data_IF_494527657015
#
_entry.id   IF_494527657015
#
_cell.length_a   1.000
_cell.length_b   1.000
_cell.length_c   1.000
_cell.angle_alpha   90.00
_cell.angle_beta   90.00
_cell.angle_gamma   90.00
#
_symmetry.space_group_name_H-M   'P 1'
#
loop_
_entity.id
_entity.type
_entity.pdbx_description
1 polymer ?
#
# COMPACT_ATOMS: atom_id res chain seq x y z
N UNK A 1 45.75 77.54 -41.91
CA UNK A 1 44.72 77.67 -40.75
C UNK A 1 43.34 76.61 -40.96
N UNK A 2 43.17 76.67 -42.45
CA UNK A 2 41.76 75.82 -42.37
C UNK A 2 42.25 73.83 -42.22
N UNK A 3 43.17 74.04 -42.92
CA UNK A 3 44.21 72.27 -42.73
C UNK A 3 44.11 72.02 -41.44
N UNK A 4 44.04 72.80 -40.46
CA UNK A 4 44.01 72.71 -38.70
C UNK A 4 42.85 72.58 -37.96
N UNK A 5 41.79 73.34 -38.49
CA UNK A 5 40.23 73.37 -38.42
C UNK A 5 39.37 72.08 -38.80
N UNK A 6 39.95 71.52 -40.13
CA UNK A 6 39.30 70.56 -40.47
C UNK A 6 39.88 68.59 -39.94
N UNK A 7 41.12 69.42 -39.75
CA UNK A 7 41.87 67.84 -38.54
C UNK A 7 41.32 67.72 -37.33
N UNK A 8 40.75 69.30 -36.57
CA UNK A 8 40.07 69.46 -35.34
C UNK A 8 38.86 68.77 -35.90
N UNK A 9 38.10 68.99 -36.22
CA UNK A 9 36.83 68.72 -36.72
C UNK A 9 36.80 66.98 -36.58
N UNK A 10 37.61 66.35 -37.97
CA UNK A 10 37.60 65.13 -37.98
C UNK A 10 38.17 64.43 -37.10
N UNK A 11 39.02 64.79 -35.90
CA UNK A 11 39.46 64.08 -34.76
C UNK A 11 38.22 64.31 -33.92
N UNK A 12 37.48 65.21 -33.67
CA UNK A 12 36.07 65.34 -32.85
C UNK A 12 35.11 64.58 -33.30
N UNK A 13 35.07 64.32 -34.68
CA UNK A 13 33.99 62.62 -35.18
C UNK A 13 34.36 61.60 -34.86
N UNK A 14 35.51 61.46 -34.68
CA UNK A 14 36.17 59.69 -34.76
C UNK A 14 36.10 59.89 -33.18
N UNK A 15 35.95 60.95 -32.24
CA UNK A 15 36.11 60.16 -30.66
C UNK A 15 34.35 60.62 -30.59
N UNK A 16 33.92 60.78 -31.53
CA UNK A 16 32.33 60.49 -30.87
C UNK A 16 31.68 59.48 -31.94
N UNK A 17 32.05 59.05 -32.77
CA UNK A 17 32.61 57.58 -33.53
C UNK A 17 32.43 56.53 -32.69
N UNK A 18 33.58 56.10 -32.29
CA UNK A 18 34.33 55.23 -31.32
C UNK A 18 33.50 55.84 -29.40
N UNK A 19 32.80 56.73 -28.88
CA UNK A 19 32.16 56.53 -27.82
C UNK A 19 30.40 56.00 -28.36
N UNK A 20 29.78 56.12 -29.19
CA UNK A 20 28.80 55.63 -30.07
C UNK A 20 29.39 54.14 -29.99
N UNK A 21 30.34 53.52 -30.46
CA UNK A 21 30.72 52.50 -30.81
C UNK A 21 30.64 51.40 -29.54
N UNK A 22 31.04 52.66 -28.41
CA UNK A 22 31.11 51.45 -27.25
C UNK A 22 29.65 51.52 -26.57
N UNK A 23 28.79 52.63 -26.68
CA UNK A 23 27.68 52.80 -25.83
C UNK A 23 26.78 51.43 -27.01
N UNK A 24 26.62 51.59 -28.32
CA UNK A 24 26.22 50.59 -28.91
C UNK A 24 26.69 49.06 -28.48
N UNK A 25 27.65 48.60 -28.37
CA UNK A 25 27.93 47.25 -27.83
C UNK A 25 27.52 47.22 -26.45
N UNK A 26 27.61 48.28 -25.58
CA UNK A 26 27.02 47.96 -24.28
C UNK A 26 25.75 47.77 -24.45
N UNK A 27 25.15 48.48 -24.69
CA UNK A 27 23.45 47.99 -25.24
C UNK A 27 23.12 46.81 -25.99
N UNK A 28 24.14 46.51 -26.62
CA UNK A 28 23.91 44.76 -27.12
C UNK A 28 24.31 44.40 -26.11
N UNK A 29 25.19 44.24 -25.44
CA UNK A 29 25.50 43.34 -23.86
C UNK A 29 24.37 43.79 -23.38
N UNK A 30 23.77 44.49 -23.14
CA UNK A 30 22.41 44.25 -21.91
C UNK A 30 21.38 43.88 -22.62
N UNK A 31 20.90 43.84 -24.45
CA UNK A 31 19.97 42.98 -24.82
C UNK A 31 20.30 41.72 -24.84
N UNK A 32 21.14 41.44 -24.80
CA UNK A 32 21.79 39.53 -24.64
C UNK A 32 22.07 39.24 -23.45
N UNK A 33 22.16 39.66 -22.24
CA UNK A 33 21.83 39.57 -21.03
C UNK A 33 20.48 39.32 -20.48
N UNK A 34 19.67 40.35 -21.01
CA UNK A 34 17.81 40.16 -20.82
C UNK A 34 17.48 39.25 -21.60
N UNK A 35 17.96 38.83 -22.78
CA UNK A 35 17.42 37.91 -23.62
C UNK A 35 17.92 36.20 -22.93
N UNK A 36 19.24 36.18 -22.85
CA UNK A 36 19.75 35.27 -21.39
C UNK A 36 18.79 35.05 -20.10
N UNK A 37 18.43 36.23 -19.33
CA UNK A 37 17.83 36.64 -18.22
C UNK A 37 15.82 35.81 -18.45
N UNK A 38 15.77 36.23 -19.65
CA UNK A 38 14.49 36.07 -20.01
C UNK A 38 14.29 34.59 -20.68
N UNK A 39 15.41 33.98 -21.12
CA UNK A 39 15.02 32.50 -21.87
C UNK A 39 15.22 31.31 -20.45
N UNK A 40 16.17 32.19 -19.49
CA UNK A 40 16.53 30.96 -17.87
C UNK A 40 14.96 31.62 -17.52
N UNK A 41 14.70 32.58 -17.26
CA UNK A 41 13.14 33.08 -17.05
C UNK A 41 12.05 31.55 -17.88
N UNK A 42 11.98 32.00 -18.86
CA UNK A 42 11.01 30.85 -19.48
C UNK A 42 11.38 29.66 -19.24
N UNK A 43 12.57 29.01 -19.13
CA UNK A 43 12.88 27.62 -18.57
C UNK A 43 12.71 27.23 -16.80
N UNK A 44 12.85 28.63 -16.15
CA UNK A 44 12.23 28.13 -14.98
C UNK A 44 11.07 28.36 -14.85
N UNK A 45 10.02 28.69 -15.88
CA UNK A 45 8.78 28.99 -15.87
C UNK A 45 8.15 27.71 -16.08
N UNK A 46 8.45 27.30 -17.44
CA UNK A 46 8.48 26.14 -17.77
C UNK A 46 8.67 24.96 -16.95
N UNK A 47 9.45 25.12 -16.12
CA UNK A 47 10.06 23.79 -15.16
C UNK A 47 9.11 23.68 -13.39
N UNK A 48 8.64 25.29 -13.82
CA UNK A 48 7.56 25.62 -12.73
C UNK A 48 6.20 24.95 -12.84
N UNK A 49 5.74 25.10 -14.14
CA UNK A 49 4.30 24.86 -14.92
C UNK A 49 4.65 23.40 -14.91
N UNK A 50 5.43 22.59 -15.15
CA UNK A 50 5.62 21.41 -15.06
C UNK A 50 5.57 20.37 -13.77
N UNK A 51 6.16 21.14 -12.55
CA UNK A 51 5.85 20.79 -11.34
C UNK A 51 4.54 21.14 -10.91
N UNK A 52 4.01 22.41 -11.05
CA UNK A 52 3.01 22.53 -10.83
C UNK A 52 1.75 21.87 -11.31
N UNK A 53 1.96 20.99 -12.77
CA UNK A 53 1.58 20.23 -13.42
C UNK A 53 0.96 18.61 -12.54
N UNK A 54 2.23 18.47 -12.00
CA UNK A 54 2.28 17.61 -11.29
C UNK A 54 1.77 17.62 -9.86
N UNK A 55 2.02 18.56 -9.44
CA UNK A 55 1.37 19.25 -7.88
C UNK A 55 -0.22 19.25 -8.13
N UNK A 56 -0.58 19.58 -9.35
CA UNK A 56 -2.24 19.78 -9.69
C UNK A 56 -2.92 18.58 -9.81
N UNK A 57 -2.20 17.45 -10.41
CA UNK A 57 -2.69 16.49 -10.74
C UNK A 57 -2.34 15.27 -9.25
N UNK A 58 -1.77 15.68 -8.28
CA UNK A 58 -1.79 15.31 -6.78
C UNK A 58 -2.64 16.07 -5.88
N UNK A 59 -3.17 17.04 -6.49
CA UNK A 59 -4.66 17.76 -5.62
C UNK A 59 -5.73 17.00 -6.32
N UNK A 60 -6.06 16.36 -7.53
CA UNK A 60 -7.14 16.27 -8.10
C UNK A 60 -7.85 15.06 -8.04
N UNK A 61 -6.65 13.52 -8.00
CA UNK A 61 -6.33 12.70 -6.80
C UNK A 61 -6.14 12.26 -5.52
N UNK A 62 -6.98 11.64 -4.34
CA UNK A 62 -6.11 11.46 -3.33
C UNK A 62 -5.14 11.72 -3.13
N UNK A 63 -3.85 11.77 -2.59
CA UNK A 63 -2.71 11.86 -3.58
C UNK A 63 -1.92 10.04 -2.69
N UNK A 64 -2.07 9.46 -3.34
CA UNK A 64 -1.45 7.76 -2.80
C UNK A 64 0.26 8.14 -2.08
N UNK A 65 0.91 7.57 -0.88
CA UNK A 65 1.86 7.84 -1.03
C UNK A 65 3.11 7.87 -2.09
N UNK A 66 2.65 7.37 -2.82
CA UNK A 66 3.71 6.55 -4.07
C UNK A 66 3.62 7.76 -4.99
N UNK A 67 2.55 8.51 -5.12
CA UNK A 67 2.14 9.77 -6.37
C UNK A 67 2.66 10.87 -5.56
N UNK A 68 2.63 11.30 -4.23
CA UNK A 68 3.36 12.08 -3.19
C UNK A 68 5.24 12.07 -3.35
N UNK A 69 5.31 10.86 -3.43
CA UNK A 69 6.51 10.55 -3.24
C UNK A 69 7.78 10.57 -4.48
N UNK A 70 6.70 10.63 -5.55
CA UNK A 70 7.50 10.21 -6.93
C UNK A 70 6.99 11.91 -7.50
N UNK A 71 6.63 12.41 -6.95
CA UNK A 71 6.07 14.04 -6.94
C UNK A 71 7.49 14.71 -6.16
N UNK A 72 7.49 14.40 -5.16
CA UNK A 72 8.79 15.11 -4.45
C UNK A 72 10.19 14.80 -5.32
N UNK A 73 10.37 13.56 -5.63
CA UNK A 73 11.85 13.10 -5.91
C UNK A 73 11.58 13.80 -7.61
N UNK A 74 10.84 14.42 -8.36
CA UNK A 74 10.88 15.12 -9.70
C UNK A 74 11.26 16.40 -9.30
N UNK A 75 10.39 17.32 -8.24
CA UNK A 75 10.68 18.04 -7.69
C UNK A 75 12.31 18.44 -7.56
N UNK A 76 12.75 17.58 -6.50
CA UNK A 76 14.20 17.22 -6.32
C UNK A 76 15.16 17.69 -7.11
N UNK A 77 14.99 16.51 -8.32
CA UNK A 77 15.56 16.59 -9.09
C UNK A 77 16.00 17.91 -10.26
N UNK A 78 14.96 18.63 -10.60
CA UNK A 78 14.47 19.99 -11.46
C UNK A 78 15.38 20.63 -10.15
N UNK A 79 15.32 20.43 -8.81
CA UNK A 79 16.52 21.50 -8.06
C UNK A 79 17.97 21.53 -8.07
N UNK A 80 18.22 20.13 -8.65
CA UNK A 80 19.68 19.54 -8.94
C UNK A 80 20.00 19.93 -10.17
N UNK A 81 19.36 20.07 -11.13
CA UNK A 81 19.83 20.55 -12.48
C UNK A 81 19.58 22.45 -12.37
N UNK A 82 19.16 22.95 -11.57
CA UNK A 82 18.76 24.47 -11.54
C UNK A 82 20.52 24.87 -10.34
N UNK A 83 20.73 23.97 -9.35
CA UNK A 83 22.07 23.63 -8.83
C UNK A 83 23.24 23.84 -9.79
N UNK A 84 22.93 22.88 -10.73
CA UNK A 84 24.19 22.34 -11.37
C UNK A 84 24.72 23.68 -12.30
N UNK A 85 23.17 24.44 -13.03
CA UNK A 85 23.70 25.70 -13.48
C UNK A 85 23.59 26.85 -12.45
N UNK A 86 23.59 26.81 -11.32
CA UNK A 86 24.02 27.75 -10.91
C UNK A 86 25.47 28.06 -10.26
N UNK A 87 26.07 26.86 -10.04
CA UNK A 87 27.29 26.50 -9.88
C UNK A 87 28.65 26.96 -11.01
N UNK A 88 27.87 26.65 -12.60
CA UNK A 88 28.49 27.17 -13.24
C UNK A 88 28.57 28.53 -13.67
N UNK A 89 28.01 29.60 -13.38
CA UNK A 89 27.58 31.09 -12.79
C UNK A 89 28.67 31.16 -12.06
N UNK A 90 28.50 30.75 -11.01
CA UNK A 90 29.03 30.90 -9.43
C UNK A 90 30.85 30.87 -10.52
N UNK A 91 31.51 30.09 -11.17
CA UNK A 91 32.75 30.09 -11.58
C UNK A 91 32.96 30.81 -11.93
N UNK A 92 31.81 31.56 -12.91
CA UNK A 92 32.13 32.93 -13.73
C UNK A 92 32.23 34.38 -12.46
N UNK A 93 31.85 34.48 -11.92
CA UNK A 93 31.74 35.61 -10.29
C UNK A 93 32.90 35.27 -9.50
N UNK A 94 34.01 34.07 -9.54
CA UNK A 94 35.13 33.89 -9.19
C UNK A 94 36.22 34.97 -9.25
N UNK A 95 36.52 35.16 -10.56
CA UNK A 95 37.59 36.44 -10.68
C UNK A 95 37.25 37.78 -10.69
N UNK A 96 35.85 38.00 -10.23
CA UNK A 96 35.46 39.35 -10.17
C UNK A 96 35.44 39.75 -8.51
N UNK A 97 34.53 38.98 -7.88
CA UNK A 97 33.90 39.09 -6.07
C UNK A 97 34.50 37.97 -5.68
N UNK A 98 35.30 37.40 -5.35
CA UNK A 98 36.14 36.62 -4.49
C UNK A 98 35.28 36.07 -3.30
N UNK A 99 35.23 36.81 -2.45
CA UNK A 99 35.06 36.79 -0.96
C UNK A 99 33.31 36.65 -0.86
N UNK A 100 32.91 37.03 -1.98
CA UNK A 100 31.04 36.86 -2.16
C UNK A 100 31.25 35.03 -2.97
N UNK A 101 31.88 35.36 -3.97
CA UNK A 101 31.89 33.76 -4.62
C UNK A 101 32.21 32.53 -3.36
N UNK A 102 32.99 32.48 -2.52
CA UNK A 102 33.41 31.75 -1.61
C UNK A 102 31.84 31.55 -0.56
N UNK A 103 31.48 33.10 -0.33
CA UNK A 103 29.95 32.72 0.66
C UNK A 103 28.75 31.80 -0.24
N UNK A 104 28.56 32.06 -1.17
CA UNK A 104 27.78 31.65 -2.59
C UNK A 104 27.95 29.85 -2.84
N UNK A 105 29.38 29.69 -2.88
CA UNK A 105 29.94 28.59 -2.97
C UNK A 105 29.68 28.02 -1.28
N UNK A 106 29.49 27.92 -0.66
CA UNK A 106 29.46 27.53 0.26
C UNK A 106 27.86 26.92 0.59
N UNK A 107 26.77 28.06 0.74
CA UNK A 107 25.59 28.06 0.27
C UNK A 107 24.99 27.07 -0.76
N UNK A 108 25.97 27.12 -1.84
CA UNK A 108 25.82 26.09 -2.89
C UNK A 108 25.54 24.37 -2.12
N UNK A 109 27.08 24.36 -1.72
CA UNK A 109 27.13 22.95 -1.65
C UNK A 109 26.73 22.75 -0.37
N UNK A 110 25.57 23.53 0.68
CA UNK A 110 25.27 23.06 1.64
C UNK A 110 23.67 22.81 1.40
N UNK A 111 23.28 23.02 0.25
CA UNK A 111 21.57 23.35 -0.24
C UNK A 111 21.89 22.17 -1.17
N UNK A 112 23.14 21.46 -2.06
CA UNK A 112 23.30 19.98 -2.77
C UNK A 112 24.03 19.31 -2.19
N UNK A 113 23.72 19.16 -0.76
CA UNK A 113 23.80 18.01 0.12
C UNK A 113 22.45 17.91 0.73
N UNK A 114 21.92 18.95 0.91
CA UNK A 114 20.36 19.04 1.72
C UNK A 114 19.58 18.00 0.43
N UNK A 115 19.85 18.62 -0.43
CA UNK A 115 18.78 17.79 -1.59
C UNK A 115 19.15 16.48 -2.25
N UNK A 116 20.64 16.57 -1.84
CA UNK A 116 20.97 14.70 -2.33
C UNK A 116 20.52 14.39 -1.21
N UNK A 117 20.41 14.80 0.36
CA UNK A 117 19.99 13.96 1.66
C UNK A 117 18.61 13.41 1.23
N UNK A 118 17.81 14.55 0.99
CA UNK A 118 16.36 14.25 1.04
C UNK A 118 15.85 13.24 -0.70
N UNK A 119 16.82 13.41 -1.41
CA UNK A 119 16.45 12.20 -2.60
C UNK A 119 16.46 10.94 -2.10
N UNK A 120 17.63 10.80 -1.70
CA UNK A 120 18.43 9.51 -1.14
C UNK A 120 17.29 9.05 -0.29
N UNK A 121 16.34 10.02 0.54
CA UNK A 121 15.77 9.51 1.63
C UNK A 121 13.99 9.06 1.10
N UNK A 122 13.99 10.14 -0.12
CA UNK A 122 12.65 9.63 -0.62
C UNK A 122 13.01 8.57 -1.87
N UNK A 123 13.75 8.04 -2.26
CA UNK A 123 14.21 6.57 -3.06
C UNK A 123 13.85 5.85 -2.24
N UNK A 124 15.15 5.58 -1.03
CA UNK A 124 14.34 4.40 0.16
C UNK A 124 12.83 4.48 0.48
N UNK A 125 12.39 5.56 0.94
CA UNK A 125 10.76 5.59 0.82
C UNK A 125 9.95 5.51 0.10
N UNK A 126 10.38 5.54 -1.93
CA UNK A 126 9.51 4.66 -2.03
C UNK A 126 9.75 3.21 -2.42
N UNK A 127 10.82 2.87 -2.10
CA UNK A 127 11.52 1.26 -2.15
C UNK A 127 10.14 1.15 -0.89
N UNK A 128 10.21 1.63 0.39
CA UNK A 128 9.69 1.40 1.53
C UNK A 128 8.00 0.97 1.09
N UNK A 129 6.93 1.95 0.39
CA UNK A 129 6.00 1.99 -0.03
C UNK A 129 5.55 0.24 -1.29
N UNK A 130 7.19 0.11 -1.80
CA UNK A 130 6.64 -0.58 -2.74
C UNK A 130 6.41 -2.19 -1.87
N UNK A 131 7.49 -2.56 -1.11
CA UNK A 131 7.61 -3.38 -0.40
C UNK A 131 6.38 -3.46 0.97
N UNK A 132 5.39 -2.40 1.14
CA UNK A 132 4.25 -2.23 2.21
C UNK A 132 3.14 -2.80 1.32
N UNK A 133 2.57 -2.31 -0.22
CA UNK A 133 1.79 -2.79 -1.01
C UNK A 133 1.85 -3.78 -1.46
N UNK A 134 3.45 -4.79 -1.90
CA UNK A 134 3.45 -5.85 -1.98
C UNK A 134 3.13 -6.87 -0.44
N UNK A 135 3.13 -6.40 0.53
CA UNK A 135 2.90 -7.14 1.59
C UNK A 135 1.30 -7.35 1.99
N UNK A 136 0.92 -6.06 1.54
CA UNK A 136 -0.81 -5.91 2.06
C UNK A 136 -1.46 -6.81 0.75
N UNK A 137 -0.45 -6.55 -0.48
CA UNK A 137 -1.57 -7.64 -1.41
C UNK A 137 -1.53 -9.05 -1.16
N UNK A 138 0.33 -9.68 -0.40
CA UNK A 138 0.12 -11.21 0.00
C UNK A 138 -1.15 -11.41 1.22
N UNK A 139 -1.20 -10.45 2.23
CA UNK A 139 -1.73 -10.79 2.83
C UNK A 139 -3.46 -10.78 2.97
N UNK A 140 -3.77 -9.86 2.24
CA UNK A 140 -5.08 -9.59 0.93
C UNK A 140 -5.43 -10.88 0.50
N UNK A 141 -4.84 -10.94 -0.28
CA UNK A 141 -5.12 -12.15 -1.13
C UNK A 141 -5.19 -13.60 -0.58
N UNK A 142 -4.43 -13.97 0.62
CA UNK A 142 -4.52 -14.97 1.51
C UNK A 142 -5.77 -15.06 2.17
N UNK A 143 -5.93 -13.96 3.00
CA UNK A 143 -7.46 -13.73 3.87
C UNK A 143 -8.10 -13.98 2.81
N UNK A 144 -8.58 -13.81 1.43
CA UNK A 144 -9.58 -13.76 0.56
C UNK A 144 -9.68 -15.24 0.21
N UNK A 145 -8.64 -16.13 -0.06
CA UNK A 145 -8.76 -17.43 -0.10
C UNK A 145 -9.13 -18.57 1.32
N UNK A 146 -8.33 -18.13 2.46
CA UNK A 146 -8.99 -18.59 3.54
C UNK A 146 -10.16 -18.34 4.29
N UNK A 147 -10.90 -17.20 3.83
CA UNK A 147 -12.42 -16.61 3.80
C UNK A 147 -13.28 -17.95 2.51
N UNK A 148 -12.86 -17.54 1.93
CA UNK A 148 -13.06 -18.30 0.66
C UNK A 148 -13.70 -19.74 1.38
N UNK A 149 -12.79 -20.59 1.75
CA UNK A 149 -12.56 -21.95 2.51
C UNK A 149 -13.47 -22.18 3.46
N UNK A 150 -13.19 -20.80 4.47
CA UNK A 150 -14.15 -21.07 5.74
C UNK A 150 -15.94 -21.09 4.96
N UNK A 151 -16.19 -20.35 3.84
CA UNK A 151 -17.42 -19.99 3.54
C UNK A 151 -18.05 -21.59 2.74
N UNK A 152 -16.83 -22.42 2.20
CA UNK A 152 -17.27 -23.60 2.04
C UNK A 152 -17.51 -24.60 2.54
N UNK A 153 -16.54 -24.28 3.91
CA UNK A 153 -16.95 -25.50 5.20
C UNK A 153 -17.92 -25.48 6.07
N UNK A 154 -18.30 -24.13 5.97
CA UNK A 154 -19.64 -23.54 6.92
C UNK A 154 -21.48 -23.80 6.01
N UNK A 155 -21.18 -24.37 4.75
CA UNK A 155 -22.07 -24.46 3.85
C UNK A 155 -22.53 -26.21 3.54
N UNK A 156 -21.38 -26.58 4.01
CA UNK A 156 -21.65 -28.41 3.56
C UNK A 156 -22.21 -29.36 4.44
N UNK A 157 -22.72 -30.56 4.17
CA UNK A 157 -23.30 -31.52 4.29
C UNK A 157 -22.57 -32.34 5.39
N UNK A 158 -23.40 -32.65 6.47
CA UNK A 158 -22.88 -33.54 7.19
C UNK A 158 -22.01 -34.73 7.34
N UNK A 159 -22.40 -35.47 5.72
CA UNK A 159 -21.36 -36.87 5.10
C UNK A 159 -20.06 -36.07 5.06
N UNK A 160 -19.94 -35.00 4.66
CA UNK A 160 -18.59 -33.90 4.60
C UNK A 160 -17.67 -33.95 5.78
N UNK A 161 -18.46 -33.66 6.73
CA UNK A 161 -17.93 -33.14 7.67
C UNK A 161 -16.39 -33.83 8.76
N UNK A 162 -16.15 -35.27 8.38
CA UNK A 162 -15.39 -35.82 8.84
C UNK A 162 -13.76 -35.26 7.59
N UNK A 163 -13.98 -34.93 6.81
CA UNK A 163 -12.76 -34.26 5.58
C UNK A 163 -12.74 -33.03 5.89
N UNK A 164 -13.86 -32.42 6.01
CA UNK A 164 -13.71 -30.87 6.40
C UNK A 164 -13.15 -30.52 7.97
N UNK A 165 -13.54 -31.26 9.09
CA UNK A 165 -12.45 -31.32 10.15
C UNK A 165 -11.05 -31.22 10.13
N UNK A 166 -10.70 -32.15 9.45
CA UNK A 166 -9.24 -32.27 9.17
C UNK A 166 -8.66 -31.35 8.04
N UNK A 167 -9.57 -30.61 7.35
CA UNK A 167 -9.54 -29.45 6.63
C UNK A 167 -9.52 -27.77 6.87
N UNK A 168 -10.34 -27.66 8.56
CA UNK A 168 -10.24 -26.99 8.97
C UNK A 168 -8.78 -26.51 10.16
N UNK A 169 -8.90 -27.72 10.62
CA UNK A 169 -7.37 -27.88 11.49
C UNK A 169 -6.07 -27.51 10.49
N UNK A 170 -6.07 -28.10 9.68
CA UNK A 170 -5.01 -27.40 8.58
C UNK A 170 -4.98 -25.75 8.22
N UNK A 171 -6.12 -25.57 8.23
CA UNK A 171 -6.57 -24.42 7.85
C UNK A 171 -5.86 -22.97 9.42
N UNK A 172 -6.64 -23.44 10.42
CA UNK A 172 -5.95 -22.81 11.69
C UNK A 172 -4.39 -23.24 11.99
N UNK A 173 -4.03 -24.46 11.84
CA UNK A 173 -2.66 -24.42 11.31
C UNK A 173 -1.70 -23.43 10.52
N UNK A 174 -2.55 -23.40 9.42
CA UNK A 174 -1.67 -22.53 8.51
C UNK A 174 -1.67 -21.12 9.13
N UNK A 175 -3.16 -20.78 9.40
CA UNK A 175 -3.09 -19.18 9.84
C UNK A 175 -1.88 -19.36 10.97
N UNK A 176 -1.74 -19.94 12.10
CA UNK A 176 -0.53 -19.98 12.94
C UNK A 176 0.54 -20.01 12.65
N UNK A 177 1.14 -20.76 11.34
CA UNK A 177 2.23 -20.64 10.50
C UNK A 177 2.22 -19.15 10.20
N UNK A 178 1.72 -18.94 9.08
CA UNK A 178 1.61 -17.93 8.04
C UNK A 178 1.47 -16.30 8.95
N UNK A 179 1.07 -16.07 9.99
CA UNK A 179 0.69 -15.37 11.31
C UNK A 179 1.59 -14.18 11.17
N UNK A 180 3.23 -14.60 11.68
CA UNK A 180 4.10 -14.14 11.76
C UNK A 180 4.54 -13.65 10.51
N UNK A 181 4.45 -14.61 9.24
CA UNK A 181 5.11 -14.23 8.19
C UNK A 181 4.40 -13.30 7.38
N UNK A 182 3.49 -13.21 7.28
CA UNK A 182 2.22 -12.49 6.63
C UNK A 182 2.25 -11.49 7.44
N UNK A 183 1.66 -10.86 8.45
CA UNK A 183 1.41 -9.99 9.69
C UNK A 183 2.36 -9.31 10.22
N UNK A 184 3.75 -10.29 9.91
CA UNK A 184 4.75 -9.59 10.53
C UNK A 184 5.76 -8.69 9.45
N UNK A 185 5.40 -9.45 8.71
CA UNK A 185 5.73 -8.55 7.14
C UNK A 185 4.91 -7.71 6.82
N UNK A 186 4.21 -7.77 7.22
CA UNK A 186 2.87 -6.32 6.87
C UNK A 186 3.72 -5.26 8.09
N UNK A 187 4.16 -5.84 9.06
CA UNK A 187 4.05 -5.14 10.21
C UNK A 187 5.48 -3.92 9.90
N UNK A 188 6.37 -4.56 9.64
CA UNK A 188 8.21 -4.34 9.26
C UNK A 188 7.97 -3.51 8.19
N UNK A 189 7.43 -3.85 7.18
CA UNK A 189 7.00 -2.97 5.76
C UNK A 189 6.00 -1.83 6.70
N UNK A 190 5.52 -1.73 6.92
CA UNK A 190 5.04 -0.61 7.57
C UNK A 190 5.79 0.19 8.50
N UNK A 191 6.84 -0.37 9.41
CA UNK A 191 7.38 0.68 10.35
C UNK A 191 8.44 0.87 9.27
N UNK A 192 9.12 0.59 8.85
CA UNK A 192 9.89 1.17 7.20
C UNK A 192 9.86 2.08 6.66
N UNK A 193 8.40 2.21 5.96
CA UNK A 193 7.60 3.03 5.18
C UNK A 193 7.75 4.62 6.46
N UNK A 194 7.17 3.99 7.85
CA UNK A 194 6.74 5.11 8.66
C UNK A 194 8.47 5.37 9.51
N UNK A 195 9.38 4.85 9.61
CA UNK A 195 10.47 5.29 9.52
C UNK A 195 11.27 6.20 8.29
N UNK A 196 10.90 5.86 6.87
CA UNK A 196 11.53 6.10 5.68
C UNK A 196 10.78 7.70 5.58
N UNK A 197 9.48 7.84 5.83
CA UNK A 197 8.96 8.61 5.37
C UNK A 197 8.12 9.75 6.91
N UNK A 198 8.06 9.24 7.49
CA UNK A 198 7.92 9.93 9.01
C UNK A 198 6.27 10.48 8.69
N UNK A 199 5.64 11.43 8.98
CA UNK A 199 4.75 12.37 8.92
C UNK A 199 3.98 12.42 7.55
N UNK A 200 4.62 12.09 6.54
CA UNK A 200 4.28 11.52 5.63
C UNK A 200 2.98 10.21 5.00
N UNK A 201 3.29 9.44 5.99
CA UNK A 201 2.62 8.33 5.83
C UNK A 201 1.12 8.41 6.60
N UNK A 202 0.09 8.07 5.83
CA UNK A 202 -1.38 8.36 6.08
C UNK A 202 -2.16 7.79 6.32
N UNK A 203 -2.68 8.18 7.19
CA UNK A 203 -3.73 6.93 8.05
C UNK A 203 -4.79 6.11 7.29
N UNK A 204 -5.10 6.43 5.94
CA UNK A 204 -5.33 5.02 5.57
C UNK A 204 -4.75 4.05 5.35
N UNK A 205 -3.22 4.20 5.15
CA UNK A 205 -2.46 2.69 5.11
C UNK A 205 -2.11 2.21 6.49
N UNK A 206 -2.41 3.26 7.53
CA UNK A 206 -2.24 2.60 9.20
C UNK A 206 -3.69 1.56 9.08
N UNK A 207 -4.59 2.61 9.06
CA UNK A 207 -5.98 1.79 8.89
C UNK A 207 -6.03 0.65 7.88
N UNK A 208 -5.84 0.56 7.14
CA UNK A 208 -5.63 -0.82 6.35
C UNK A 208 -4.75 -1.98 7.13
N UNK A 209 -3.62 -1.58 7.60
CA UNK A 209 -2.62 -2.96 8.11
C UNK A 209 -3.70 -3.16 9.18
N UNK A 210 -4.09 -2.00 10.14
CA UNK A 210 -5.02 -2.43 11.26
C UNK A 210 -6.41 -3.55 11.30
N UNK A 211 -6.77 -3.14 9.58
CA UNK A 211 -7.79 -3.57 9.70
C UNK A 211 -8.10 -4.81 8.52
N UNK A 212 -6.68 -5.55 7.95
CA UNK A 212 -6.25 -6.40 7.82
C UNK A 212 -5.75 -7.03 9.17
N UNK A 213 -4.85 -7.08 10.44
CA UNK A 213 -5.00 -7.57 11.43
C UNK A 213 -6.43 -8.43 11.79
N UNK A 214 -7.41 -7.42 11.95
CA UNK A 214 -8.32 -7.31 12.68
C UNK A 214 -9.55 -8.64 12.06
N UNK A 215 -9.09 -8.67 10.48
CA UNK A 215 -9.82 -9.25 9.26
C UNK A 215 -9.14 -10.70 10.23
N UNK A 216 -7.36 -11.20 10.20
CA UNK A 216 -6.76 -11.87 10.50
C UNK A 216 -7.57 -12.86 11.93
N UNK A 217 -7.51 -12.13 12.83
CA UNK A 217 -7.88 -12.59 13.70
C UNK A 217 -9.59 -13.04 14.19
N UNK A 218 -10.28 -12.26 13.01
CA UNK A 218 -11.25 -12.77 12.86
C UNK A 218 -11.75 -13.98 11.88
N UNK A 219 -10.90 -14.27 11.24
CA UNK A 219 -11.18 -15.49 10.35
C UNK A 219 -10.40 -16.71 11.67
N UNK A 220 -9.65 -15.99 12.23
CA UNK A 220 -9.33 -17.19 12.93
C UNK A 220 -10.22 -18.06 14.19
N UNK A 221 -11.13 -16.59 14.90
CA UNK A 221 -12.06 -16.94 15.55
C UNK A 221 -13.35 -18.03 14.43
N UNK A 222 -13.53 -17.53 13.75
CA UNK A 222 -14.60 -17.79 13.18
C UNK A 222 -14.35 -19.46 12.85
N UNK A 223 -13.18 -19.43 12.27
CA UNK A 223 -12.37 -21.22 11.90
C UNK A 223 -12.39 -22.04 12.74
N UNK A 224 -11.93 -21.53 14.78
CA UNK A 224 -12.47 -22.23 15.70
C UNK A 224 -13.52 -22.45 15.82
N UNK A 225 -14.32 -21.58 15.77
CA UNK A 225 -15.32 -21.54 16.32
C UNK A 225 -16.57 -22.86 15.39
N UNK A 226 -16.32 -22.73 14.04
CA UNK A 226 -17.06 -23.79 13.33
C UNK A 226 -16.23 -24.89 13.17
N UNK A 227 -15.48 -25.28 13.64
CA UNK A 227 -14.28 -26.52 13.67
C UNK A 227 -15.54 -27.06 15.00
N UNK A 228 -15.18 -26.49 16.43
CA UNK A 228 -15.99 -26.70 17.40
C UNK A 228 -17.49 -27.24 17.36
N UNK A 229 -18.16 -26.39 16.29
CA UNK A 229 -19.23 -26.41 15.92
C UNK A 229 -19.74 -27.91 15.34
N UNK A 230 -19.16 -28.30 13.67
CA UNK A 230 -19.05 -29.36 13.15
C UNK A 230 -18.57 -30.18 13.54
N UNK A 231 -17.62 -29.90 14.68
CA UNK A 231 -17.19 -31.41 15.92
C UNK A 231 -18.12 -31.67 16.70
N UNK A 232 -19.34 -30.98 17.59
CA UNK A 232 -20.46 -31.53 17.64
C UNK A 232 -21.73 -32.38 16.85
N UNK A 233 -21.51 -31.54 15.99
CA UNK A 233 -22.67 -31.78 14.68
C UNK A 233 -22.31 -33.42 13.75
N UNK A 234 -20.78 -33.52 14.00
CA UNK A 234 -20.55 -34.87 13.31
C UNK A 234 -20.99 -36.44 14.59
N UNK A 235 -20.71 -35.91 15.78
CA UNK A 235 -20.80 -36.66 16.75
C UNK A 235 -22.21 -36.92 16.91
N UNK A 236 -23.33 -35.73 16.68
CA UNK A 236 -24.65 -36.18 16.52
C UNK A 236 -24.98 -36.94 15.43
N UNK A 237 -24.84 -36.64 14.12
CA UNK A 237 -24.81 -37.14 13.01
C UNK A 237 -24.59 -38.68 12.99
N UNK A 238 -23.80 -38.79 13.21
CA UNK A 238 -23.02 -40.34 13.99
C UNK A 238 -24.37 -41.45 14.41
N UNK A 239 -24.29 -40.64 15.50
CA UNK A 239 -25.31 -40.94 16.54
C UNK A 239 -26.44 -40.93 15.64
N UNK A 240 -27.10 -40.48 14.86
CA UNK A 240 -28.40 -40.31 14.61
C UNK A 240 -28.37 -41.46 13.18
N UNK A 241 -27.29 -41.58 12.73
CA UNK A 241 -26.92 -42.56 11.21
C UNK A 241 -27.55 -44.30 12.19
N UNK A 242 -26.54 -44.09 13.03
CA UNK A 242 -26.08 -45.21 13.97
C UNK A 242 -27.53 -45.91 14.09
N UNK A 243 -28.24 -44.80 15.23
CA UNK A 243 -29.68 -44.83 15.06
C UNK A 243 -30.93 -45.25 14.15
N UNK A 244 -30.85 -44.63 13.07
CA UNK A 244 -31.36 -45.09 11.74
C UNK A 244 -31.20 -46.52 11.38
N UNK A 245 -29.90 -46.61 11.28
CA UNK A 245 -29.53 -48.17 10.51
C UNK A 245 -30.11 -49.40 11.65
N UNK A 246 -29.84 -49.01 12.76
CA UNK A 246 -30.57 -50.19 13.73
C UNK A 246 -32.03 -50.05 13.29
N UNK A 247 -32.73 -49.29 13.17
CA UNK A 247 -34.35 -49.26 12.85
C UNK A 247 -34.65 -49.84 11.22
N UNK A 248 -33.74 -49.66 10.27
CA UNK A 248 -33.92 -50.09 9.09
C UNK A 248 -33.35 -51.67 9.50
N UNK A 249 -32.13 -52.54 9.96
CA UNK A 249 -32.23 -53.58 10.38
C UNK A 249 -33.12 -54.23 10.93
N UNK A 250 -33.91 -54.01 11.61
CA UNK A 250 -35.03 -54.19 12.80
C UNK A 250 -35.90 -54.43 11.70
N UNK A 251 -36.55 -53.01 11.03
CA UNK A 251 -37.44 -53.51 9.74
C UNK A 251 -37.36 -54.29 9.19
N UNK A 252 -36.01 -54.91 8.15
CA UNK A 252 -35.95 -55.89 7.53
C UNK A 252 -35.66 -57.11 8.11
N UNK A 253 -35.93 -57.50 9.61
CA UNK A 253 -36.04 -58.40 10.53
C UNK A 253 -37.13 -59.23 10.88
N UNK A 254 -38.21 -58.14 10.31
CA UNK A 254 -39.64 -58.50 10.66
C UNK A 254 -39.56 -59.24 9.49
N UNK A 255 -40.51 -60.83 9.37
CA UNK A 255 -40.52 -61.72 8.39
C UNK A 255 -42.08 -61.00 8.82
N UNK A 256 -42.33 -61.37 7.15
CA UNK A 256 -44.39 -61.27 7.52
C UNK A 256 -44.83 -62.36 8.29
N UNK A 257 -45.40 -62.47 9.67
CA UNK A 257 -45.75 -63.34 10.13
C UNK A 257 -45.25 -63.08 11.75
N UNK A 258 -45.85 -62.69 12.73
CA UNK A 258 -46.71 -63.82 13.97
C UNK A 258 -47.33 -62.15 14.43
N UNK A 259 -48.71 -62.29 14.68
CA UNK A 259 -49.50 -61.25 15.50
C UNK A 259 -48.69 -61.43 17.10
N UNK A 260 -48.47 -60.20 17.49
CA UNK A 260 -48.03 -60.34 18.50
C UNK A 260 -48.91 -59.20 19.22
N UNK A 261 -50.02 -59.46 19.83
CA UNK A 261 -50.94 -58.40 20.57
C UNK A 261 -50.01 -58.11 21.70
N UNK A 262 -50.12 -56.48 22.02
CA UNK A 262 -49.27 -55.87 22.74
C UNK A 262 -48.71 -54.43 22.66
N UNK A 263 -49.39 -53.53 22.74
CA UNK A 263 -49.22 -51.97 22.55
C UNK A 263 -47.60 -51.64 23.15
N UNK A 264 -46.81 -52.44 23.40
CA UNK A 264 -45.45 -52.06 24.12
C UNK A 264 -44.20 -52.45 22.96
N UNK A 265 -43.55 -51.26 22.82
CA UNK A 265 -42.52 -51.53 22.61
C UNK A 265 -41.16 -52.43 22.69
N UNK A 266 -40.96 -53.16 21.93
CA UNK A 266 -39.66 -53.89 22.29
C UNK A 266 -38.40 -53.12 23.36
N UNK A 267 -38.11 -53.75 24.23
CA UNK A 267 -36.37 -52.77 24.71
C UNK A 267 -36.01 -52.07 23.43
N UNK A 268 -35.22 -53.04 22.42
CA UNK A 268 -34.91 -52.54 21.55
C UNK A 268 -35.05 -50.87 20.76
N UNK A 269 -36.14 -51.33 20.71
CA UNK A 269 -37.18 -50.51 19.88
C UNK A 269 -37.04 -48.94 20.60
N UNK A 270 -37.88 -49.33 21.88
CA UNK A 270 -37.82 -47.90 22.81
C UNK A 270 -36.42 -47.43 22.95
N UNK A 271 -35.07 -48.40 23.13
CA UNK A 271 -33.71 -47.75 23.38
C UNK A 271 -33.37 -46.92 21.79
N UNK A 272 -33.74 -47.22 20.60
CA UNK A 272 -33.16 -46.86 19.43
C UNK A 272 -34.29 -45.31 19.45
N UNK A 273 -35.62 -45.76 19.61
CA UNK A 273 -36.59 -44.21 19.93
C UNK A 273 -36.54 -43.00 21.05
N UNK A 274 -35.39 -43.84 21.47
CA UNK A 274 -35.51 -42.72 22.88
C UNK A 274 -34.01 -42.49 22.32
N UNK A 275 -32.74 -42.61 21.60
CA UNK A 275 -31.54 -42.69 21.27
C UNK A 275 -32.11 -41.43 19.93
N UNK A 276 -33.09 -41.01 19.15
CA UNK A 276 -33.50 -40.65 18.15
C UNK A 276 -34.04 -39.26 18.57
N UNK A 277 -34.73 -39.50 19.93
CA UNK A 277 -35.60 -38.34 20.76
C UNK A 277 -34.45 -37.46 21.32
N UNK A 278 -33.50 -38.21 21.93
CA UNK A 278 -31.98 -37.47 22.87
C UNK A 278 -31.60 -36.91 21.84
N UNK A 279 -31.09 -36.95 20.13
CA UNK A 279 -30.20 -36.28 18.94
C UNK A 279 -30.95 -34.88 18.65
N UNK A 280 -32.51 -35.29 18.82
CA UNK A 280 -33.56 -33.91 18.43
C UNK A 280 -33.74 -33.15 19.28
N UNK A 281 -33.64 -33.70 20.81
CA UNK A 281 -33.84 -33.03 21.85
C UNK A 281 -32.39 -32.04 21.94
N UNK A 282 -31.02 -32.88 22.09
CA UNK A 282 -29.62 -31.90 21.51
C UNK A 282 -29.11 -31.22 20.54
N UNK A 283 -29.88 -31.55 19.37
CA UNK A 283 -29.73 -30.72 17.95
C UNK A 283 -30.83 -29.32 18.30
N UNK A 284 -32.57 -29.16 18.98
CA UNK A 284 -32.79 -28.69 19.17
C UNK A 284 -32.50 -27.50 20.32
N UNK A 285 -31.69 -27.94 21.24
CA UNK A 285 -31.06 -27.46 22.32
C UNK A 285 -30.21 -26.35 21.70
N UNK A 286 -28.67 -26.85 20.77
CA UNK A 286 -27.55 -26.67 20.33
C UNK A 286 -28.36 -24.95 19.04
N UNK A 287 -29.53 -25.06 18.55
CA UNK A 287 -30.42 -23.88 17.60
C UNK A 287 -30.69 -23.39 18.53
N UNK A 288 -31.30 -23.15 19.89
CA UNK A 288 -31.76 -22.29 20.78
C UNK A 288 -30.61 -21.59 21.15
N UNK A 289 -29.73 -22.01 21.29
CA UNK A 289 -28.11 -21.75 22.38
C UNK A 289 -27.37 -20.90 20.82
N UNK A 290 -27.60 -20.21 19.69
CA UNK A 290 -26.99 -19.88 18.42
C UNK A 290 -27.74 -18.22 18.23
N UNK A 291 -28.77 -18.25 18.75
CA UNK A 291 -29.22 -17.43 19.03
C UNK A 291 -29.57 -16.48 19.84
#
# INVERSE_FOLDING_TARGET
>A
EETLRQLALTNRWLRLEAILKRFSKEARRKTEEQRRASALRHDVSLGLESTRAVLNRVTDEKPTEELHTAACLHALQWIQEQLAFLKADLSQLEPIQPEAAAALRQEHKDLARAVSKTQNALREGKKAIADYDSAVSAARSFLVQAEDCLRRYSNCVPELYPSYLQALEALLQTLDKREHSLLGNLDSAQAAMVSALGARVKQPSQDETQSLRERWQMLKQRASLLHKDMLKLSILWERWRVAVDRLYEWALREPHGEERSGAELSYAQAAARAGLTSVVRELSAATASSE
#
